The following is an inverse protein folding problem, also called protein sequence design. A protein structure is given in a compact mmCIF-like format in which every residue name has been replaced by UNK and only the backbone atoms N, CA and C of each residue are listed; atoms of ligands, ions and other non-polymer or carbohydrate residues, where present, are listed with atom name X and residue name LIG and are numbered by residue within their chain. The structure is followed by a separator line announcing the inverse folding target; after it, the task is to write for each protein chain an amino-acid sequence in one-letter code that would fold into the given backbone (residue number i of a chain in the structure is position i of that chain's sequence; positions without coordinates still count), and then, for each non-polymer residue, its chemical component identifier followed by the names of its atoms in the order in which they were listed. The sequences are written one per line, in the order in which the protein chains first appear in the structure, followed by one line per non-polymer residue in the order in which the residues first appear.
data_IF_314863917825
#
_entry.id   IF_314863917825
#
_cell.length_a   1.000
_cell.length_b   1.000
_cell.length_c   1.000
_cell.angle_alpha   90.00
_cell.angle_beta   90.00
_cell.angle_gamma   90.00
#
_symmetry.space_group_name_H-M   'P 1'
#
loop_
_entity.id
_entity.type
_entity.pdbx_description
1 polymer ?
#
# COMPACT_ATOMS: atom_id res chain seq x y z
N UNK A 1 -13.04 2.91 -20.65
CA UNK A 1 -13.29 2.12 -20.00
C UNK A 1 -15.14 1.97 -19.73
N UNK A 2 -15.90 2.95 -19.01
CA UNK A 2 -16.87 2.88 -18.62
C UNK A 2 -17.98 3.07 -20.21
N UNK A 3 -17.63 3.27 -21.39
CA UNK A 3 -18.07 3.37 -22.45
C UNK A 3 -18.03 2.40 -23.20
N UNK A 4 -17.33 1.51 -23.45
CA UNK A 4 -16.48 0.10 -23.69
C UNK A 4 -17.22 -0.61 -23.00
N UNK A 5 -17.54 -0.41 -21.42
CA UNK A 5 -18.25 -1.92 -20.34
C UNK A 5 -19.87 -1.84 -21.17
N UNK A 6 -20.28 -0.38 -21.67
CA UNK A 6 -21.59 -0.29 -21.83
C UNK A 6 -21.58 -1.18 -22.94
N UNK A 7 -20.85 -0.69 -24.18
CA UNK A 7 -20.94 -1.98 -25.43
C UNK A 7 -20.87 -3.04 -25.17
N UNK A 8 -20.29 -3.51 -24.04
CA UNK A 8 -19.75 -5.01 -24.30
C UNK A 8 -20.77 -5.39 -23.68
N UNK A 9 -21.66 -4.49 -22.52
CA UNK A 9 -22.95 -5.47 -22.11
C UNK A 9 -23.93 -5.18 -23.08
N UNK A 10 -24.12 -4.68 -23.53
CA UNK A 10 -25.21 -4.48 -24.78
C UNK A 10 -24.78 -5.96 -26.03
N UNK A 11 -23.61 -5.90 -26.25
CA UNK A 11 -22.89 -7.12 -27.08
C UNK A 11 -23.75 -8.75 -26.72
N UNK A 12 -23.36 -8.23 -25.44
CA UNK A 12 -24.01 -9.87 -24.01
C UNK A 12 -26.08 -10.28 -24.26
N UNK A 13 -25.87 -8.34 -23.87
CA UNK A 13 -27.53 -8.39 -23.95
C UNK A 13 -28.31 -8.87 -25.34
N UNK A 14 -27.38 -8.79 -26.60
CA UNK A 14 -27.76 -9.10 -27.80
C UNK A 14 -27.52 -10.72 -28.32
N UNK A 15 -26.87 -11.31 -26.86
CA UNK A 15 -26.40 -13.11 -27.66
C UNK A 15 -25.01 -13.11 -27.65
N UNK A 16 -24.04 -11.78 -28.53
CA UNK A 16 -22.88 -12.30 -28.55
C UNK A 16 -22.03 -12.95 -27.64
N UNK A 17 -20.93 -13.62 -28.26
CA UNK A 17 -20.77 -14.59 -27.73
C UNK A 17 -18.67 -14.79 -27.91
N UNK A 18 -17.77 -14.70 -27.44
CA UNK A 18 -16.55 -14.89 -27.31
C UNK A 18 -15.60 -13.52 -28.00
N UNK A 19 -15.21 -13.90 -29.46
CA UNK A 19 -14.84 -12.85 -30.12
C UNK A 19 -15.61 -11.80 -30.62
N UNK A 20 -17.06 -12.34 -30.60
CA UNK A 20 -17.79 -11.33 -30.88
C UNK A 20 -18.59 -9.97 -29.80
N UNK A 21 -17.94 -10.27 -28.74
CA UNK A 21 -18.51 -9.36 -27.48
C UNK A 21 -16.90 -8.20 -27.71
N UNK A 22 -17.18 -6.89 -27.75
CA UNK A 22 -16.28 -6.11 -27.73
C UNK A 22 -15.68 -5.95 -26.56
N UNK A 23 -14.43 -6.36 -26.32
CA UNK A 23 -13.47 -6.00 -24.88
C UNK A 23 -13.72 -4.57 -24.11
N UNK A 24 -13.84 -4.21 -22.69
CA UNK A 24 -13.43 -3.11 -22.67
C UNK A 24 -11.96 -2.97 -22.46
N UNK A 25 -12.12 -1.73 -23.04
CA UNK A 25 -10.47 -0.96 -23.01
C UNK A 25 -9.98 0.38 -22.41
N UNK A 26 -8.94 0.27 -22.30
CA UNK A 26 -7.96 1.40 -21.67
C UNK A 26 -7.33 2.07 -22.59
N UNK A 27 -7.34 1.46 -23.94
CA UNK A 27 -5.99 1.69 -25.15
C UNK A 27 -5.88 3.06 -25.23
N UNK A 28 -5.02 3.48 -25.76
CA UNK A 28 -5.54 4.85 -26.59
C UNK A 28 -6.19 4.86 -28.01
N UNK A 29 -6.05 3.90 -28.40
CA UNK A 29 -7.07 3.85 -29.94
C UNK A 29 -8.28 3.34 -29.40
N UNK A 30 -9.09 3.14 -28.45
CA UNK A 30 -10.80 3.21 -27.82
C UNK A 30 -10.47 4.59 -27.62
N UNK A 31 -9.67 5.34 -26.55
CA UNK A 31 -9.88 6.71 -26.21
C UNK A 31 -10.18 7.42 -27.59
N UNK A 32 -9.04 8.00 -28.71
CA UNK A 32 -9.06 8.25 -29.85
C UNK A 32 -10.44 8.15 -30.58
N UNK A 33 -11.50 6.95 -30.52
CA UNK A 33 -12.06 6.45 -31.22
C UNK A 33 -13.55 6.59 -30.39
N UNK A 34 -13.65 7.33 -29.53
CA UNK A 34 -14.53 7.42 -28.38
C UNK A 34 -15.61 8.75 -29.20
N UNK A 35 -16.73 8.74 -29.15
CA UNK A 35 -17.42 9.66 -29.84
C UNK A 35 -17.95 10.50 -28.80
N UNK A 36 -18.07 11.86 -29.38
CA UNK A 36 -18.67 12.94 -28.67
C UNK A 36 -19.38 12.67 -27.44
N UNK A 37 -20.87 12.21 -27.96
CA UNK A 37 -21.84 11.76 -27.46
C UNK A 37 -21.36 10.91 -25.72
N UNK A 38 -20.85 10.00 -25.89
CA UNK A 38 -20.13 9.30 -25.09
C UNK A 38 -18.95 10.11 -24.14
N UNK A 39 -18.31 11.04 -24.27
CA UNK A 39 -17.58 11.56 -23.54
C UNK A 39 -18.47 12.52 -22.71
N UNK A 40 -19.62 13.23 -23.49
CA UNK A 40 -20.63 14.10 -22.60
C UNK A 40 -21.23 13.16 -21.55
N UNK A 41 -21.48 11.68 -22.04
CA UNK A 41 -22.32 10.93 -21.35
C UNK A 41 -21.71 10.84 -19.74
N UNK A 42 -20.46 10.53 -19.99
CA UNK A 42 -19.84 9.70 -18.53
C UNK A 42 -18.24 10.58 -18.37
N UNK A 43 -18.62 12.17 -18.66
CA UNK A 43 -17.04 12.87 -18.32
C UNK A 43 -17.74 13.58 -16.67
N UNK A 44 -19.18 13.69 -16.43
CA UNK A 44 -19.15 13.77 -15.14
C UNK A 44 -19.60 12.71 -13.80
N UNK A 45 -19.72 11.87 -14.60
CA UNK A 45 -20.20 10.59 -14.02
C UNK A 45 -19.02 10.20 -13.29
N UNK A 46 -17.41 9.91 -14.18
CA UNK A 46 -15.88 9.91 -13.89
C UNK A 46 -15.58 10.59 -12.56
N UNK A 47 -16.24 11.89 -13.16
CA UNK A 47 -15.11 13.44 -11.57
C UNK A 47 -16.16 12.34 -10.69
N UNK A 48 -17.37 12.36 -10.36
CA UNK A 48 -18.01 11.83 -9.44
C UNK A 48 -17.18 10.49 -9.05
N UNK A 49 -16.90 9.27 -9.54
CA UNK A 49 -16.10 7.97 -9.64
C UNK A 49 -14.56 8.55 -9.12
N UNK A 50 -14.71 9.45 -9.25
CA UNK A 50 -12.80 9.88 -8.87
C UNK A 50 -12.91 10.57 -7.16
N UNK A 51 -14.08 11.47 -6.91
CA UNK A 51 -14.27 12.02 -5.96
C UNK A 51 -14.50 10.45 -4.67
N UNK A 52 -15.54 9.39 -4.90
CA UNK A 52 -15.72 8.66 -4.37
C UNK A 52 -14.62 7.43 -4.25
N UNK A 53 -13.96 7.44 -5.44
CA UNK A 53 -12.22 6.31 -4.76
C UNK A 53 -11.22 7.46 -3.74
N UNK A 54 -10.95 8.59 -4.39
CA UNK A 54 -10.88 9.88 -2.90
C UNK A 54 -11.30 8.99 -1.60
N UNK A 55 -12.82 9.10 -1.60
CA UNK A 55 -12.99 9.00 0.46
C UNK A 55 -12.84 7.64 0.02
N UNK A 56 -12.72 6.45 -0.34
CA UNK A 56 -12.26 5.42 -0.26
C UNK A 56 -10.86 4.97 -0.17
N UNK A 57 -9.91 5.91 -0.83
CA UNK A 57 -8.39 5.89 -0.06
C UNK A 57 -8.39 6.46 1.52
N UNK A 58 -9.48 7.38 1.41
CA UNK A 58 -9.27 8.05 2.52
C UNK A 58 -9.64 7.21 4.18
N UNK A 59 -10.85 6.14 3.84
CA UNK A 59 -11.13 5.11 4.82
C UNK A 59 -9.73 3.89 4.71
N UNK A 60 -9.24 3.44 3.35
CA UNK A 60 -7.83 3.29 3.86
C UNK A 60 -6.77 3.77 4.27
N UNK A 61 -6.79 5.31 5.09
CA UNK A 61 -5.89 5.78 5.21
C UNK A 61 -4.47 6.17 4.06
N UNK A 62 -4.96 6.76 3.27
CA UNK A 62 -4.03 7.26 2.52
C UNK A 62 -4.91 8.87 1.91
N UNK A 63 -4.53 9.51 2.13
CA UNK A 63 -4.81 10.82 2.91
C UNK A 63 -3.80 12.02 1.26
N UNK A 64 -2.69 11.66 1.24
CA UNK A 64 -2.06 12.63 0.62
C UNK A 64 -1.67 12.34 -0.81
N UNK A 65 -1.64 12.76 -1.87
CA UNK A 65 -1.45 12.13 -3.22
C UNK A 65 0.20 11.92 -3.73
N UNK A 66 1.55 12.09 -2.04
CA UNK A 66 2.76 11.27 -2.15
C UNK A 66 2.50 10.15 -1.95
N UNK A 67 1.15 9.71 -0.62
CA UNK A 67 1.25 8.35 -0.36
C UNK A 67 0.74 7.34 -0.64
N UNK A 68 -0.07 7.65 -2.45
CA UNK A 68 -0.54 6.89 -2.85
C UNK A 68 0.52 5.99 -4.30
N UNK A 69 0.52 4.45 -3.52
CA UNK A 69 1.21 3.66 -4.01
C UNK A 69 1.30 3.56 -5.43
N UNK A 70 -0.09 3.44 -6.33
CA UNK A 70 -0.19 3.48 -7.87
C UNK A 70 -1.33 4.40 -8.38
N UNK A 71 -0.58 5.38 -9.03
CA UNK A 71 -2.17 6.64 -9.70
C UNK A 71 -2.91 5.73 -11.01
N UNK A 72 -2.26 4.85 -11.12
CA UNK A 72 -3.15 4.05 -12.34
C UNK A 72 -4.03 3.31 -12.00
N UNK A 73 -4.35 2.88 -10.78
CA UNK A 73 -5.15 1.99 -10.08
C UNK A 73 -6.18 2.86 -9.78
N UNK A 74 -6.51 4.38 -9.80
CA UNK A 74 -7.64 5.20 -9.58
C UNK A 74 -8.16 5.03 -10.61
N UNK A 75 -8.07 4.91 -11.81
CA UNK A 75 -8.51 4.79 -13.31
C UNK A 75 -9.44 4.15 -13.09
N UNK A 76 -9.43 2.42 -13.07
CA UNK A 76 -10.37 1.70 -12.87
C UNK A 76 -11.37 1.46 -11.85
N UNK A 77 -11.17 1.78 -10.24
CA UNK A 77 -11.44 2.36 -9.32
C UNK A 77 -12.41 3.05 -9.09
N UNK A 78 -12.15 4.67 -10.14
CA UNK A 78 -13.24 5.22 -10.02
C UNK A 78 -14.44 4.72 -11.61
N UNK A 79 -13.63 3.78 -12.50
CA UNK A 79 -14.79 3.59 -12.94
C UNK A 79 -16.08 2.50 -12.60
N UNK A 80 -14.93 1.73 -11.28
CA UNK A 80 -15.94 0.62 -10.73
C UNK A 80 -16.69 1.44 -9.98
N UNK A 81 -16.40 2.62 -9.16
CA UNK A 81 -17.02 3.57 -8.46
C UNK A 81 -18.45 4.09 -8.94
N UNK A 82 -18.65 4.50 -9.80
CA UNK A 82 -19.52 4.63 -11.37
C UNK A 82 -20.73 3.85 -11.19
N UNK A 83 -20.11 2.94 -11.39
CA UNK A 83 -20.99 1.75 -11.47
C UNK A 83 -21.68 1.31 -9.97
N UNK A 84 -21.26 0.52 -9.11
CA UNK A 84 -21.62 0.73 -7.46
C UNK A 84 -22.54 1.85 -6.93
N UNK A 85 -22.11 3.33 -7.76
CA UNK A 85 -22.95 4.39 -6.73
C UNK A 85 -22.89 4.48 -5.08
N UNK A 86 -23.73 4.39 -4.59
CA UNK A 86 -23.24 4.08 -2.63
C UNK A 86 -23.14 2.97 -2.10
N UNK A 87 -23.37 1.91 -3.48
CA UNK A 87 -23.27 1.01 -2.95
C UNK A 87 -21.96 0.33 -3.00
N UNK A 88 -20.78 0.94 -3.19
CA UNK A 88 -19.12 1.00 -2.51
C UNK A 88 -18.86 1.13 -0.96
N UNK A 89 -19.90 1.34 -0.46
CA UNK A 89 -20.08 1.38 0.39
C UNK A 89 -20.60 0.45 1.87
N UNK A 90 -21.08 -0.34 1.40
CA UNK A 90 -22.12 -1.83 1.64
C UNK A 90 -20.72 -2.60 2.03
N UNK A 91 -20.70 -3.17 3.54
CA UNK A 91 -19.10 -3.35 4.23
C UNK A 91 -19.17 -4.91 3.16
N UNK A 92 -19.56 -5.79 2.88
CA UNK A 92 -19.15 -6.87 1.68
C UNK A 92 -18.62 -6.36 0.49
N UNK A 93 -19.28 -4.89 -0.11
CA UNK A 93 -18.39 -4.64 -1.30
C UNK A 93 -17.21 -3.96 -1.15
N UNK A 94 -17.29 -3.21 0.90
CA UNK A 94 -16.09 -2.55 0.59
C UNK A 94 -14.80 -3.27 0.92
N UNK A 95 -15.42 -4.80 1.49
CA UNK A 95 -14.25 -5.66 1.92
C UNK A 95 -13.33 -6.49 0.49
N UNK A 96 -14.16 -6.30 -0.56
CA UNK A 96 -13.81 -6.97 -1.91
C UNK A 96 -13.16 -5.83 -2.47
N UNK A 97 -13.48 -4.68 -2.37
CA UNK A 97 -12.94 -3.51 -3.05
C UNK A 97 -11.43 -3.45 -2.40
N UNK A 98 -11.16 -3.31 -1.26
CA UNK A 98 -10.20 -3.29 -0.41
C UNK A 98 -9.25 -4.47 -0.47
N UNK A 99 -9.48 -5.64 -1.00
CA UNK A 99 -8.54 -6.88 -0.91
C UNK A 99 -8.57 -6.57 -2.20
N UNK A 100 -9.38 -6.25 -3.53
CA UNK A 100 -8.19 -6.27 -4.74
C UNK A 100 -7.19 -4.38 -4.99
N UNK A 101 -7.40 -3.86 -4.49
CA UNK A 101 -6.88 -2.64 -4.10
C UNK A 101 -5.58 -3.15 -3.35
N UNK A 102 -5.47 -3.63 -2.21
CA UNK A 102 -4.15 -3.99 -1.73
C UNK A 102 -3.47 -5.36 -2.35
N UNK A 103 -4.50 -6.06 -2.94
CA UNK A 103 -3.73 -7.03 -3.94
C UNK A 103 -2.94 -5.98 -5.21
N UNK A 104 -3.29 -5.45 -5.81
CA UNK A 104 -2.92 -4.76 -6.58
C UNK A 104 -1.40 -3.63 -6.35
N UNK A 105 -1.81 -3.22 -5.13
CA UNK A 105 -0.43 -2.31 -4.45
C UNK A 105 0.44 -3.22 -3.75
N UNK A 106 0.16 -4.68 -3.16
CA UNK A 106 0.96 -5.14 -2.56
C UNK A 106 1.66 -6.31 -3.48
N UNK A 107 1.14 -6.34 -4.45
CA UNK A 107 1.52 -7.55 -6.04
C UNK A 107 2.27 -6.75 -7.11
N UNK A 108 2.49 -5.26 -7.21
CA UNK A 108 2.97 -4.56 -7.75
C UNK A 108 2.65 -4.41 -9.16
N UNK A 109 1.21 -4.46 -9.08
CA UNK A 109 0.59 -5.27 -10.48
C UNK A 109 0.51 -3.96 -11.60
N UNK A 110 0.89 -3.22 -10.85
CA UNK A 110 0.40 -1.78 -11.60
C UNK A 110 1.62 -0.86 -12.17
N UNK A 111 2.42 -1.07 -11.92
CA UNK A 111 4.00 -0.54 -12.29
C UNK A 111 4.28 -0.92 -13.96
N UNK A 112 3.99 -1.34 -14.68
CA UNK A 112 4.23 -1.69 -16.36
C UNK A 112 3.20 -2.50 -17.19
N UNK A 113 2.92 -2.23 -18.14
CA UNK A 113 1.73 -2.75 -19.00
C UNK A 113 0.60 -2.68 -18.87
N UNK A 114 0.09 -2.00 -18.47
CA UNK A 114 -1.27 -1.62 -17.46
C UNK A 114 -2.14 -1.83 -18.09
N UNK A 115 -2.45 -0.81 -19.07
CA UNK A 115 -3.63 -1.09 -20.13
C UNK A 115 -4.58 -2.11 -19.92
N UNK A 116 -4.15 -2.79 -20.26
CA UNK A 116 -4.70 -4.52 -20.25
C UNK A 116 -5.93 -4.76 -18.90
N UNK A 117 -4.67 -4.45 -17.94
CA UNK A 117 -5.36 -4.95 -16.36
C UNK A 117 -5.98 -4.13 -16.29
N UNK A 118 -6.06 -2.71 -15.71
CA UNK A 118 -7.24 -1.70 -15.71
C UNK A 118 -8.46 -1.83 -16.15
N UNK A 119 -8.10 -2.11 -18.02
CA UNK A 119 -9.49 -2.76 -18.63
C UNK A 119 -10.10 -3.75 -17.91
N UNK A 120 -9.51 -4.52 -18.09
CA UNK A 120 -9.97 -6.25 -17.63
C UNK A 120 -10.55 -6.02 -15.63
N UNK A 121 -9.43 -4.97 -15.02
CA UNK A 121 -10.10 -5.17 -13.54
C UNK A 121 -11.15 -4.05 -13.42
N UNK A 122 -11.77 -3.19 -14.09
CA UNK A 122 -13.15 -2.75 -14.27
C UNK A 122 -14.18 -3.92 -14.27
N UNK A 123 -14.18 -5.13 -15.65
CA UNK A 123 -15.41 -6.02 -15.57
C UNK A 123 -15.14 -7.09 -14.51
N UNK A 124 -13.99 -7.71 -14.18
CA UNK A 124 -13.45 -8.68 -13.25
C UNK A 124 -14.09 -8.24 -11.73
N UNK A 125 -13.79 -6.97 -11.49
CA UNK A 125 -14.04 -6.45 -9.92
C UNK A 125 -15.66 -6.52 -10.04
N UNK A 126 -16.39 -5.79 -10.65
CA UNK A 126 -18.06 -5.70 -10.97
C UNK A 126 -18.62 -7.13 -10.91
N UNK A 127 -17.98 -7.98 -11.67
CA UNK A 127 -18.41 -9.24 -11.72
C UNK A 127 -18.55 -10.61 -10.43
N UNK A 128 -17.24 -10.28 -9.82
CA UNK A 128 -17.21 -10.34 -8.63
C UNK A 128 -18.12 -10.05 -7.96
N UNK A 129 -18.20 -8.50 -8.03
CA UNK A 129 -19.03 -7.90 -6.94
C UNK A 129 -20.58 -8.34 -6.81
N UNK A 130 -20.67 -8.22 -8.09
CA UNK A 130 -22.77 -8.40 -8.92
C UNK A 130 -23.65 -9.96 -8.41
N UNK A 131 -21.80 -10.86 -8.64
CA UNK A 131 -22.47 -12.06 -8.85
C UNK A 131 -21.66 -13.06 -8.04
N UNK A 132 -20.94 -12.67 -6.82
CA UNK A 132 -20.01 -13.59 -6.58
C UNK A 132 -19.17 -14.83 -7.96
N UNK A 133 -19.05 -14.66 -8.83
CA UNK A 133 -18.62 -15.43 -10.29
C UNK A 133 -17.15 -14.80 -10.22
N UNK A 134 -15.96 -15.22 -10.16
CA UNK A 134 -14.37 -15.39 -10.10
C UNK A 134 -14.20 -14.98 -9.08
N UNK A 135 -12.66 -14.74 -8.73
CA UNK A 135 -12.01 -13.95 -8.39
C UNK A 135 -11.31 -13.20 -9.21
N UNK A 136 -10.92 -11.72 -9.01
CA UNK A 136 -10.45 -11.13 -10.04
C UNK A 136 -9.23 -11.55 -10.11
N UNK A 137 -8.38 -11.26 -11.69
CA UNK A 137 -7.10 -11.97 -12.00
C UNK A 137 -6.28 -11.14 -11.29
N UNK A 138 -6.22 -9.93 -11.31
CA UNK A 138 -5.86 -8.89 -10.17
C UNK A 138 -5.43 -9.55 -8.51
N UNK A 139 -6.25 -10.27 -8.00
CA UNK A 139 -6.27 -10.77 -6.70
C UNK A 139 -5.66 -12.50 -7.18
N UNK A 140 -5.76 -12.69 -8.10
CA UNK A 140 -5.27 -13.93 -8.29
C UNK A 140 -3.43 -14.10 -8.14
N UNK A 141 -3.39 -13.15 -9.33
CA UNK A 141 -2.08 -12.82 -9.64
C UNK A 141 -1.21 -12.28 -8.74
N UNK A 142 -1.90 -11.62 -7.99
CA UNK A 142 -1.14 -10.67 -6.84
C UNK A 142 -0.47 -11.92 -5.95
N UNK A 143 1.41 -11.68 -5.68
CA UNK A 143 1.84 -12.81 -4.32
C UNK A 143 2.82 -11.66 -4.44
N UNK A 144 2.90 -11.84 -2.88
CA UNK A 144 4.08 -11.20 -2.44
C UNK A 144 5.01 -12.38 -1.56
N UNK A 145 6.40 -11.98 -2.05
CA UNK A 145 7.60 -12.93 -1.81
C UNK A 145 7.97 -12.31 -0.10
N UNK A 146 7.68 -13.07 0.88
CA UNK A 146 8.23 -12.55 2.05
C UNK A 146 9.73 -12.17 2.11
N UNK A 147 10.70 -12.16 1.19
CA UNK A 147 12.28 -12.03 1.52
C UNK A 147 11.99 -10.79 0.70
N UNK A 148 11.30 -10.12 0.12
CA UNK A 148 11.02 -8.64 -0.09
C UNK A 148 11.06 -7.63 0.92
N UNK A 149 10.39 -8.09 1.60
CA UNK A 149 11.22 -7.20 3.11
C UNK A 149 12.59 -6.91 3.33
N UNK A 150 13.09 -8.09 3.51
CA UNK A 150 14.85 -7.50 3.50
C UNK A 150 15.37 -6.77 2.58
N UNK A 151 14.99 -6.81 1.48
CA UNK A 151 15.33 -5.86 0.26
C UNK A 151 14.57 -4.97 -0.34
N UNK A 152 13.57 -4.49 0.61
CA UNK A 152 13.03 -3.36 0.02
C UNK A 152 13.33 -1.60 1.44
N UNK A 153 14.12 -1.16 0.52
CA UNK A 153 14.72 0.12 1.39
C UNK A 153 14.07 1.27 0.50
N UNK A 154 13.60 1.42 -0.94
CA UNK A 154 13.10 2.42 -1.65
C UNK A 154 11.58 2.92 -1.04
N UNK A 155 12.06 4.26 -0.78
CA UNK A 155 10.36 4.78 -0.29
C UNK A 155 9.44 5.32 -1.58
N UNK A 156 9.88 4.77 -2.62
CA UNK A 156 9.10 5.13 -3.81
C UNK A 156 8.32 3.79 -4.62
N UNK A 157 8.61 2.64 -3.85
CA UNK A 157 7.78 1.57 -4.42
C UNK A 157 6.94 1.22 -3.67
N UNK A 158 5.77 1.00 -4.64
CA UNK A 158 4.57 1.38 -3.98
C UNK A 158 4.31 -0.66 -2.91
N UNK A 159 5.17 -1.25 -2.64
CA UNK A 159 4.56 -2.28 -1.92
C UNK A 159 5.30 -1.37 -0.94
N UNK A 160 6.40 -0.49 -0.53
CA UNK A 160 7.16 0.23 0.80
C UNK A 160 5.80 1.06 1.46
N UNK A 161 5.02 2.18 0.11
CA UNK A 161 3.94 3.19 0.53
C UNK A 161 3.16 2.38 1.28
N UNK A 162 2.50 1.13 0.82
CA UNK A 162 1.29 0.39 0.75
C UNK A 162 1.72 -0.04 2.45
N UNK A 163 2.30 -0.48 2.68
CA UNK A 163 3.02 -1.41 4.11
C UNK A 163 3.07 -0.19 5.31
N UNK A 164 3.56 0.97 5.01
CA UNK A 164 3.63 2.19 5.76
C UNK A 164 1.83 2.66 6.31
N UNK A 165 0.87 2.71 4.93
CA UNK A 165 -0.14 2.90 5.00
C UNK A 165 -0.67 2.09 5.68
N UNK A 166 -0.23 0.76 5.63
CA UNK A 166 -1.41 -0.18 6.82
C UNK A 166 -1.05 -0.05 8.12
N UNK A 167 0.70 0.05 8.34
CA UNK A 167 0.80 0.27 10.16
C UNK A 167 0.08 1.26 10.45
N UNK A 168 -0.02 2.72 9.73
CA UNK A 168 -1.15 3.51 10.15
C UNK A 168 -2.30 3.14 10.06
N UNK A 169 -3.01 2.47 9.58
CA UNK A 169 -4.18 2.13 9.31
C UNK A 169 -4.64 1.26 10.67
N UNK A 170 -3.51 0.52 11.08
CA UNK A 170 -3.58 -0.29 12.30
C UNK A 170 -3.32 0.08 13.79
N UNK A 171 -3.45 1.49 13.41
CA UNK A 171 -3.39 2.44 14.56
C UNK A 171 -1.93 2.65 15.50
N UNK A 172 -0.48 3.19 14.60
CA UNK A 172 0.58 3.19 14.91
C UNK A 172 0.71 4.27 15.62
N UNK A 173 1.25 4.65 16.93
CA UNK A 173 1.66 5.91 17.51
C UNK A 173 2.51 6.20 17.50
N UNK A 174 2.88 7.96 17.25
CA UNK A 174 3.97 8.48 17.60
C UNK A 174 5.03 8.23 19.66
N UNK A 175 6.41 7.82 19.35
CA UNK A 175 6.67 7.95 20.21
C UNK A 175 6.94 8.56 21.31
N UNK A 176 6.97 10.00 20.42
CA UNK A 176 7.03 11.29 21.84
C UNK A 176 5.70 12.23 21.79
N UNK A 177 4.75 11.79 20.98
CA UNK A 177 3.31 12.57 21.29
C UNK A 177 2.38 11.87 21.65
N UNK A 178 2.70 10.30 21.96
CA UNK A 178 1.58 9.42 22.18
C UNK A 178 0.48 9.33 21.70
N UNK A 179 -0.08 10.26 20.31
CA UNK A 179 -0.98 9.99 19.63
C UNK A 179 -0.84 9.31 18.34
N UNK A 180 -1.99 8.30 17.87
CA UNK A 180 -2.33 7.71 16.71
C UNK A 180 -1.64 8.69 15.73
N UNK A 181 -0.46 8.47 14.70
CA UNK A 181 -0.19 9.22 13.50
C UNK A 181 -0.74 9.35 13.02
N UNK A 182 -1.63 9.18 12.42
CA UNK A 182 -2.72 9.86 11.61
C UNK A 182 -3.38 10.57 12.19
N UNK A 183 -3.51 11.21 13.47
CA UNK A 183 -3.87 11.90 13.90
C UNK A 183 -3.16 13.38 13.94
N UNK A 184 -1.81 13.24 13.82
CA UNK A 184 -1.19 13.92 14.12
C UNK A 184 -0.52 14.72 12.56
N UNK A 185 -1.00 13.77 11.37
CA UNK A 185 -1.08 14.10 10.02
C UNK A 185 -2.08 14.57 9.59
N UNK A 186 -3.15 14.83 10.18
CA UNK A 186 -4.37 15.75 9.97
C UNK A 186 -4.04 17.50 10.73
N UNK A 187 -3.00 17.27 11.95
CA UNK A 187 -2.42 18.92 12.47
C UNK A 187 -0.93 19.05 11.63
N UNK A 188 -1.16 18.86 10.22
CA UNK A 188 0.24 19.27 9.52
C UNK A 188 1.51 18.60 9.94
N UNK A 189 1.62 18.12 11.43
CA UNK A 189 2.66 17.73 11.93
C UNK A 189 3.84 16.51 11.02
N UNK A 190 4.76 17.17 10.79
CA UNK A 190 5.90 16.03 10.23
C UNK A 190 6.29 15.26 10.51
N UNK A 191 6.08 13.98 9.75
CA UNK A 191 5.94 12.62 10.11
C UNK A 191 7.26 12.82 8.43
N UNK A 192 8.09 11.22 9.22
CA UNK A 192 8.98 10.57 8.40
C UNK A 192 9.48 9.57 8.75
N UNK A 193 9.54 8.75 8.21
CA UNK A 193 10.17 7.44 8.13
C UNK A 193 11.51 6.78 8.46
N UNK A 194 11.71 6.74 9.94
CA UNK A 194 12.85 6.25 10.31
C UNK A 194 13.38 5.09 10.62
N UNK A 195 14.56 4.74 10.57
CA UNK A 195 15.33 3.68 11.24
C UNK A 195 14.73 3.36 12.92
N UNK A 196 14.28 2.10 13.31
CA UNK A 196 14.11 1.60 14.54
C UNK A 196 15.45 1.39 15.19
N UNK A 197 16.21 0.86 14.59
CA UNK A 197 17.68 0.49 15.52
C UNK A 197 18.45 1.14 14.54
N UNK A 198 18.94 2.51 15.50
CA UNK A 198 19.80 3.90 14.42
C UNK A 198 20.78 3.21 13.34
N UNK A 199 21.53 3.62 12.53
CA UNK A 199 22.39 3.46 11.26
C UNK A 199 23.26 3.75 12.29
N UNK A 200 23.95 4.47 12.55
CA UNK A 200 25.23 4.50 13.89
C UNK A 200 25.11 3.60 14.46
N UNK A 201 24.06 2.75 15.03
CA UNK A 201 24.55 1.62 16.36
C UNK A 201 24.46 0.51 15.40
N UNK A 202 23.59 0.25 14.48
CA UNK A 202 23.92 -1.16 13.15
C UNK A 202 25.07 -0.97 12.88
N UNK A 203 26.27 0.18 12.27
CA UNK A 203 27.06 0.51 11.52
C UNK A 203 28.20 -0.34 12.94
N UNK A 204 28.08 0.09 13.71
CA UNK A 204 29.26 -0.08 14.47
C UNK A 204 28.77 -1.49 15.43
N UNK A 205 28.13 -2.25 15.31
CA UNK A 205 27.89 -3.26 15.67
C UNK A 205 27.40 -4.35 14.61
N UNK A 206 28.27 -3.67 13.45
CA UNK A 206 28.72 -4.95 11.91
C UNK A 206 27.30 -5.61 11.52
N UNK A 207 26.15 -4.67 11.63
CA UNK A 207 25.32 -5.02 10.32
C UNK A 207 25.20 -4.36 9.16
N UNK A 208 24.87 -5.43 8.55
CA UNK A 208 25.00 -4.96 7.08
C UNK A 208 23.43 -3.67 6.48
N UNK A 209 24.22 -2.83 5.76
CA UNK A 209 23.72 -1.81 5.22
C UNK A 209 22.15 -2.66 4.59
N UNK A 210 22.44 -3.37 3.79
CA UNK A 210 21.34 -4.12 3.08
C UNK A 210 20.09 -4.36 4.27
N UNK A 211 20.42 -4.72 4.91
CA UNK A 211 19.76 -5.47 6.45
C UNK A 211 19.66 -4.55 6.98
N UNK A 212 20.27 -3.19 7.79
CA UNK A 212 19.36 -2.30 8.19
C UNK A 212 18.40 -1.18 7.99
N UNK A 213 19.03 -0.97 6.43
CA UNK A 213 17.96 -0.26 5.48
C UNK A 213 16.87 -0.75 5.21
N UNK A 214 16.34 -2.18 4.76
CA UNK A 214 15.31 -2.51 4.66
C UNK A 214 13.89 -2.20 5.62
N UNK A 215 12.96 -1.91 5.35
CA UNK A 215 11.54 -1.45 5.76
C UNK A 215 11.50 -2.12 7.16
N UNK A 216 12.03 -3.57 7.72
CA UNK A 216 11.97 -4.08 8.42
C UNK A 216 12.30 -3.67 10.08
N UNK A 217 13.62 -2.20 9.63
CA UNK A 217 14.00 -1.64 10.43
C UNK A 217 13.52 -0.35 10.51
N UNK A 218 12.40 -0.26 9.78
CA UNK A 218 11.65 1.21 9.29
C UNK A 218 10.25 1.68 9.94
N UNK A 219 10.10 2.86 10.31
CA UNK A 219 8.89 3.00 10.99
C UNK A 219 8.37 4.56 10.69
N UNK A 220 7.31 4.84 10.29
CA UNK A 220 6.58 6.95 10.86
C UNK A 220 7.25 6.69 11.94
N UNK A 221 7.40 7.79 12.44
CA UNK A 221 7.59 8.72 13.45
C UNK A 221 7.55 10.40 13.05
N UNK A 222 7.02 10.83 14.49
CA UNK A 222 8.07 12.69 14.41
C UNK A 222 9.23 12.52 13.98
N UNK A 223 9.46 14.11 13.56
CA UNK A 223 10.50 14.63 13.89
C UNK A 223 11.23 14.52 15.28
N UNK A 224 10.27 15.04 16.19
CA UNK A 224 10.45 14.92 17.85
C UNK A 224 10.98 13.54 18.16
N UNK A 225 10.20 12.88 17.71
CA UNK A 225 10.48 10.96 18.24
C UNK A 225 11.79 11.18 17.77
N UNK A 226 12.34 11.39 16.40
CA UNK A 226 13.19 10.97 15.80
C UNK A 226 14.62 11.93 16.15
N UNK A 227 14.91 13.28 16.70
CA UNK A 227 15.69 13.91 17.46
C UNK A 227 15.74 12.80 19.33
N UNK A 228 14.91 12.26 19.56
CA UNK A 228 14.76 11.68 20.58
C UNK A 228 15.76 10.60 20.65
N UNK A 229 15.82 9.74 19.67
CA UNK A 229 16.26 8.54 18.97
C UNK A 229 17.88 9.00 18.71
N UNK A 230 17.99 9.67 17.60
CA UNK A 230 19.56 10.27 17.28
C UNK A 230 20.15 8.96 16.95
N UNK A 231 21.01 8.51 17.44
CA UNK A 231 22.30 7.36 16.99
C UNK A 231 22.07 6.07 18.58
N UNK A 232 21.50 6.70 19.28
CA UNK A 232 21.39 5.47 20.65
C UNK A 232 20.74 4.17 20.17
N UNK A 233 21.43 3.36 21.07
CA UNK A 233 20.67 1.77 21.09
C UNK A 233 19.18 2.36 21.56
N UNK A 234 18.58 1.51 21.28
CA UNK A 234 16.93 1.21 21.89
C UNK A 234 16.89 1.26 22.94
N UNK A 235 17.39 0.41 23.57
CA UNK A 235 17.24 0.50 25.13
C UNK A 235 17.70 1.97 25.63
N UNK A 236 18.31 2.49 25.06
CA UNK A 236 18.82 3.77 25.52
C UNK A 236 17.86 4.71 25.34
N UNK A 237 17.23 4.84 24.18
CA UNK A 237 16.80 6.06 23.33
C UNK A 237 15.13 5.51 24.07
N UNK A 238 14.75 4.39 24.29
CA UNK A 238 13.18 4.21 24.90
C UNK A 238 13.37 4.78 26.10
N UNK A 239 14.39 4.29 27.10
CA UNK A 239 13.99 5.09 28.84
C UNK A 239 14.10 6.44 28.43
N UNK A 240 15.08 7.10 27.49
CA UNK A 240 14.84 8.51 27.04
C UNK A 240 13.51 9.04 27.00
N UNK A 241 13.12 8.66 26.19
CA UNK A 241 11.34 8.76 25.73
C UNK A 241 10.89 8.55 27.16
N UNK A 242 11.04 7.28 27.73
CA UNK A 242 9.79 7.17 28.65
C UNK A 242 9.97 8.34 29.96
N UNK A 243 11.08 8.79 29.78
CA UNK A 243 11.52 9.63 30.90
C UNK A 243 10.48 11.10 30.74
N UNK A 244 10.79 11.55 29.49
CA UNK A 244 11.02 12.89 28.77
C UNK A 244 9.27 13.16 28.59
N UNK A 245 8.48 12.21 28.09
CA UNK A 245 6.95 11.66 27.93
C UNK A 245 6.22 11.48 29.39
N UNK A 246 6.83 11.08 30.12
CA UNK A 246 6.30 10.40 31.29
C UNK A 246 5.28 9.31 31.34
N UNK A 247 5.93 8.36 30.53
CA UNK A 247 5.36 7.30 30.42
C UNK A 247 5.99 5.78 31.34
N UNK A 248 5.30 5.19 31.83
CA UNK A 248 5.33 3.65 32.69
C UNK A 248 5.33 3.10 31.29
N UNK A 249 6.43 1.84 31.76
CA UNK A 249 6.62 0.60 30.74
C UNK A 249 5.30 0.26 30.07
N UNK A 250 4.54 -0.03 30.17
CA UNK A 250 3.14 -0.83 29.85
C UNK A 250 2.76 0.62 28.72
N UNK A 251 2.54 1.61 29.38
CA UNK A 251 1.96 2.32 28.25
C UNK A 251 2.93 2.76 27.18
N UNK A 252 4.28 2.85 27.23
CA UNK A 252 5.47 2.71 26.17
C UNK A 252 5.52 1.58 25.66
N UNK A 253 5.31 -0.14 25.82
CA UNK A 253 5.14 -0.88 25.00
C UNK A 253 3.71 -0.77 24.28
N UNK A 254 2.97 -0.59 24.60
CA UNK A 254 1.41 -0.38 24.01
C UNK A 254 1.66 0.42 22.52
N UNK A 255 2.77 1.48 22.78
CA UNK A 255 3.21 2.23 21.74
C UNK A 255 4.27 1.90 20.46
N UNK A 256 4.99 1.01 21.27
CA UNK A 256 5.93 0.10 20.48
C UNK A 256 5.29 -1.18 19.56
N UNK A 257 4.18 -1.96 20.22
CA UNK A 257 3.57 -2.98 19.68
C UNK A 257 2.63 -2.29 18.88
N UNK A 258 2.06 -1.32 18.72
CA UNK A 258 1.26 -0.32 17.56
C UNK A 258 2.27 -0.48 16.20
N UNK A 259 3.38 -0.56 16.43
CA UNK A 259 4.22 -0.70 15.34
C UNK A 259 4.73 -1.72 15.06
N UNK A 260 4.34 -2.56 15.43
CA UNK A 260 4.43 -4.28 15.23
C UNK A 260 6.26 -4.56 15.40
N UNK A 261 6.61 -3.78 16.73
CA UNK A 261 7.73 -4.55 17.23
C UNK A 261 7.35 -5.02 18.27
N UNK A 262 9.03 -5.65 18.64
CA UNK A 262 8.93 -6.66 19.96
C UNK A 262 9.57 -6.03 21.00
N UNK A 263 8.32 -5.68 21.70
CA UNK A 263 9.36 -4.92 22.96
C UNK A 263 10.64 -5.20 23.75
N UNK A 264 10.57 -6.71 24.21
CA UNK A 264 11.43 -7.10 25.15
C UNK A 264 12.86 -7.06 24.25
N UNK A 265 12.87 -7.73 22.66
CA UNK A 265 14.11 -7.91 21.61
C UNK A 265 14.65 -6.22 21.55
N UNK A 266 13.84 -5.27 21.47
CA UNK A 266 13.53 -3.77 21.24
C UNK A 266 14.72 -3.22 22.99
N UNK A 267 13.84 -3.54 23.74
CA UNK A 267 14.77 -3.23 25.23
C UNK A 267 16.04 -3.91 25.43
N UNK A 268 16.04 -4.81 25.13
CA UNK A 268 17.35 -5.51 25.15
C UNK A 268 18.50 -4.97 24.08
N UNK A 269 18.23 -4.81 23.23
CA UNK A 269 19.29 -3.87 22.26
C UNK A 269 19.03 -5.68 20.79
N UNK A 270 18.51 -6.71 21.09
CA UNK A 270 18.46 -7.96 20.56
C UNK A 270 17.86 -7.71 19.12
N UNK A 271 19.04 -7.17 17.81
CA UNK A 271 18.83 -6.69 16.56
C UNK A 271 18.02 -7.87 16.25
N UNK A 272 18.63 -9.35 16.01
CA UNK A 272 18.14 -10.59 15.34
C UNK A 272 16.63 -10.76 16.05
N UNK A 273 16.39 -10.87 17.15
CA UNK A 273 14.97 -10.93 17.39
C UNK A 273 13.69 -10.01 16.81
N UNK A 274 13.90 -8.71 17.23
CA UNK A 274 13.34 -7.44 16.90
C UNK A 274 13.15 -7.90 15.40
N UNK A 275 14.30 -8.39 14.56
CA UNK A 275 14.25 -8.27 13.06
C UNK A 275 13.08 -9.42 12.59
N UNK A 276 13.25 -10.88 12.73
CA UNK A 276 12.81 -11.69 12.89
C UNK A 276 11.37 -11.43 13.06
N UNK A 277 10.70 -11.17 14.47
CA UNK A 277 9.84 -10.79 15.01
C UNK A 277 8.81 -9.71 14.18
N UNK A 278 9.60 -8.92 13.60
CA UNK A 278 9.03 -7.80 13.44
C UNK A 278 8.71 -8.20 11.49
N UNK A 279 9.65 -8.83 10.58
CA UNK A 279 9.47 -9.16 9.35
C UNK A 279 8.35 -10.29 9.60
N UNK A 280 8.18 -11.50 10.54
CA UNK A 280 6.78 -12.19 10.74
C UNK A 280 5.35 -11.03 10.82
N UNK A 281 5.28 -10.04 11.46
CA UNK A 281 4.11 -9.56 12.09
C UNK A 281 3.97 -8.45 10.81
N UNK A 282 5.18 -7.74 10.02
CA UNK A 282 4.64 -7.18 8.83
C UNK A 282 4.26 -8.25 8.07
N UNK A 283 4.70 -9.24 7.83
CA UNK A 283 4.33 -10.04 6.65
C UNK A 283 2.56 -10.62 7.19
N UNK A 284 2.50 -11.17 8.28
CA UNK A 284 0.60 -11.12 8.61
C UNK A 284 -0.05 -10.04 8.60
N UNK A 285 0.02 -8.72 8.27
CA UNK A 285 -0.24 -7.55 8.40
C UNK A 285 -0.64 -7.45 6.86
N UNK A 286 0.31 -7.62 5.58
CA UNK A 286 0.37 -8.42 4.43
C UNK A 286 -1.12 -8.84 4.03
N UNK A 287 -0.52 -10.07 4.33
CA UNK A 287 -1.77 -11.25 4.52
C UNK A 287 -2.86 -11.14 4.90
N UNK A 288 -3.40 -9.84 5.78
CA UNK A 288 -4.64 -9.62 6.37
C UNK A 288 -5.15 -8.82 5.13
N UNK A 289 -4.39 -7.56 4.73
CA UNK A 289 -4.84 -6.73 3.85
C UNK A 289 -5.20 -7.33 2.34
N UNK A 290 -4.33 -8.29 1.61
CA UNK A 290 -4.28 -9.01 0.34
C UNK A 290 -5.27 -10.16 1.06
N UNK A 291 -5.80 -10.47 1.95
CA UNK A 291 -6.99 -11.99 1.99
C UNK A 291 -6.57 -13.25 1.79
N UNK A 292 -5.11 -12.98 1.51
CA UNK A 292 -4.17 -14.45 0.92
C UNK A 292 -3.08 -14.60 1.98
N UNK A 293 -2.38 -15.93 1.71
CA UNK A 293 -0.99 -15.99 2.11
C UNK A 293 -0.18 -15.33 1.34
N UNK A 294 1.09 -15.42 2.15
CA UNK A 294 2.23 -14.82 1.69
C UNK A 294 3.07 -15.88 0.77
N UNK A 295 3.51 -16.21 -0.27
CA UNK A 295 4.31 -17.52 -0.95
C UNK A 295 5.59 -17.15 -1.63
N UNK A 296 6.78 -18.03 -1.21
CA UNK A 296 8.29 -17.48 -2.10
C UNK A 296 7.98 -17.57 -3.39
N UNK A 297 7.91 -17.13 -4.22
CA UNK A 297 8.15 -16.85 -5.72
C UNK A 297 9.33 -17.59 -6.22
N UNK A 298 9.05 -18.48 -7.44
CA UNK A 298 10.56 -19.32 -7.66
C UNK A 298 10.55 -18.22 -8.84
N UNK A 299 10.08 -17.04 -9.47
CA UNK A 299 10.28 -16.17 -10.09
C UNK A 299 10.66 -14.79 -9.46
N UNK A 300 11.39 -14.63 -8.78
CA UNK A 300 12.03 -13.11 -8.71
C UNK A 300 13.28 -12.70 -9.79
N UNK A 301 13.01 -11.14 -9.66
CA UNK A 301 14.00 -10.50 -10.61
C UNK A 301 13.64 -10.65 -12.24
N UNK A 302 12.83 -9.31 -12.06
CA UNK A 302 13.25 -8.57 -12.96
C UNK A 302 13.11 -6.22 -12.45
N UNK A 303 11.92 -6.43 -11.69
CA UNK A 303 12.00 -4.89 -11.42
C UNK A 303 13.21 -4.55 -10.47
N UNK A 304 14.11 -5.63 -9.93
CA UNK A 304 15.53 -5.52 -9.34
C UNK A 304 16.09 -4.43 -9.75
N UNK A 305 16.60 -5.07 -10.66
CA UNK A 305 17.58 -4.06 -12.13
C UNK A 305 17.53 -3.37 -12.98
N UNK A 306 15.98 -2.46 -12.75
CA UNK A 306 15.68 -1.38 -12.93
C UNK A 306 15.88 -0.56 -11.92
N UNK A 307 15.65 -0.87 -10.46
CA UNK A 307 15.61 0.02 -9.08
C UNK A 307 17.21 0.72 -9.14
N UNK A 308 18.40 -0.40 -9.06
CA UNK A 308 19.84 -0.30 -9.30
C UNK A 308 20.14 1.12 -10.17
N UNK A 309 19.29 1.62 -11.25
CA UNK A 309 19.96 2.06 -12.61
C UNK A 309 19.55 3.37 -12.26
N UNK A 310 17.92 3.53 -11.22
CA UNK A 310 17.59 4.92 -10.99
C UNK A 310 18.52 5.46 -9.60
N UNK A 311 19.19 4.62 -8.73
CA UNK A 311 19.21 4.88 -7.60
C UNK A 311 21.08 5.50 -7.75
N UNK A 312 21.86 5.12 -8.67
CA UNK A 312 22.72 5.83 -9.42
C UNK A 312 22.58 7.02 -9.89
N UNK A 313 21.80 7.50 -10.28
CA UNK A 313 20.83 8.58 -11.38
C UNK A 313 21.18 10.22 -10.33
N UNK A 314 20.01 9.09 -9.06
CA UNK A 314 19.48 10.25 -8.05
C UNK A 314 20.87 10.62 -6.72
N UNK A 315 21.79 9.92 -6.92
CA UNK A 315 22.74 9.55 -5.77
C UNK A 315 23.92 10.83 -6.09
N UNK A 316 23.47 10.90 -7.63
CA UNK A 316 24.69 12.20 -8.44
C UNK A 316 24.34 13.63 -8.10
N UNK A 317 23.14 14.18 -7.62
CA UNK A 317 22.79 15.29 -7.73
C UNK A 317 23.15 15.63 -6.01
#
# INVERSE_FOLDING_TARGET
MLHTLERRKADVDEGKTGKAVQPVSAKRAAILSMPLWAYQKWANQVETGFVAAAKFLHMECITKARELPYRTQLAPLAAIMVHLQERWLEPAIYTKLAQWFWCGVLGELYGGAIETRIANDVEDVLAWIENNDGTPRTVVDAVFNPDRLDRMSSRLSAAYKGLNVLLLREGAHDFFWKAEIRKLDQEELALDIHHIFPQDWCEKNGIKRAIYNSVVNKTPISYKANRMIGGQAPSGYVRKLQTHTQLNDAAMNAILESHRIDVEALRQDDFETFYAQRKQALIQLIEKAMGKKTSPSAQADASALDEQLFEDEVSAE
#
